data_IF_521314632002
#
_entry.id   IF_521314632002
#
_cell.length_a   1.000
_cell.length_b   1.000
_cell.length_c   1.000
_cell.angle_alpha   90.00
_cell.angle_beta   90.00
_cell.angle_gamma   90.00
#
_symmetry.space_group_name_H-M   'P 1'
#
loop_
_entity.id
_entity.type
_entity.pdbx_description
1 polymer ?
#
# COMPACT_ATOMS: atom_id res chain seq x y z
N UNK A 1 2.58 7.81 32.49
CA UNK A 1 1.85 8.46 31.65
C UNK A 1 2.53 9.38 30.69
N UNK A 2 2.65 8.30 29.40
CA UNK A 2 3.52 8.70 28.06
C UNK A 2 2.91 10.42 27.71
N UNK A 3 3.86 11.47 27.56
CA UNK A 3 3.54 12.77 26.66
C UNK A 3 3.77 12.53 26.00
N UNK A 4 2.39 13.14 24.96
CA UNK A 4 2.23 13.11 23.56
C UNK A 4 2.94 13.79 23.09
N UNK A 5 3.96 13.65 22.24
CA UNK A 5 4.85 14.40 21.13
C UNK A 5 4.30 14.39 19.91
N UNK A 6 5.38 15.61 18.97
CA UNK A 6 5.37 15.37 17.90
C UNK A 6 6.34 15.99 17.35
N UNK A 7 6.93 15.57 16.03
CA UNK A 7 8.08 15.18 15.18
C UNK A 7 7.37 16.30 14.12
N UNK A 8 7.95 17.11 13.83
CA UNK A 8 7.98 17.77 12.52
C UNK A 8 9.58 17.82 12.04
N UNK A 9 9.72 17.67 10.83
CA UNK A 9 10.97 17.98 9.86
C UNK A 9 9.93 19.40 9.18
N UNK A 10 10.89 19.87 9.02
CA UNK A 10 11.26 21.21 7.73
C UNK A 10 12.13 21.71 6.89
N UNK A 11 11.92 22.27 5.53
CA UNK A 11 12.82 22.24 4.67
C UNK A 11 14.05 23.57 5.59
N UNK A 12 14.93 23.72 5.64
CA UNK A 12 15.82 24.58 5.82
C UNK A 12 15.61 25.89 5.57
N UNK A 13 15.71 25.79 3.88
CA UNK A 13 16.15 26.42 2.86
C UNK A 13 14.34 27.21 2.21
N UNK A 14 13.60 26.55 2.58
CA UNK A 14 12.03 27.24 2.26
C UNK A 14 11.36 27.28 3.41
N UNK A 15 11.62 26.71 4.90
CA UNK A 15 10.64 26.78 6.10
C UNK A 15 9.68 25.95 5.87
N UNK A 16 9.33 24.68 4.60
CA UNK A 16 8.53 24.08 4.57
C UNK A 16 8.45 22.92 5.49
N UNK A 17 7.05 22.48 5.59
CA UNK A 17 7.06 21.41 6.47
C UNK A 17 7.19 20.15 4.92
N UNK A 18 7.78 19.08 5.46
CA UNK A 18 8.32 17.95 4.29
C UNK A 18 7.73 17.15 5.41
N UNK A 19 7.56 16.99 7.10
CA UNK A 19 6.92 15.63 7.11
C UNK A 19 6.28 15.92 8.91
N UNK A 20 5.05 15.32 8.86
CA UNK A 20 4.29 15.54 10.47
C UNK A 20 3.80 14.54 11.24
N UNK A 21 4.41 13.80 11.87
CA UNK A 21 4.04 12.80 12.32
C UNK A 21 2.88 12.67 13.14
N UNK A 22 2.41 14.12 13.11
CA UNK A 22 1.16 13.95 13.86
C UNK A 22 1.56 13.32 15.78
N UNK A 23 0.28 13.69 16.76
CA UNK A 23 0.64 13.43 18.09
C UNK A 23 1.12 11.45 18.19
N UNK A 24 2.09 11.68 18.84
CA UNK A 24 3.06 10.15 19.22
C UNK A 24 3.10 10.25 20.61
N UNK A 25 2.74 8.87 20.97
CA UNK A 25 3.00 8.62 22.42
C UNK A 25 4.26 8.30 22.72
N UNK A 26 5.14 8.94 23.32
CA UNK A 26 6.33 8.78 24.06
C UNK A 26 6.43 7.63 25.59
N UNK A 27 6.98 6.84 25.61
CA UNK A 27 6.77 5.92 26.82
C UNK A 27 7.70 6.66 27.49
N UNK A 28 7.28 6.95 29.20
CA UNK A 28 8.02 7.65 30.35
C UNK A 28 9.54 6.95 30.42
N UNK A 29 10.62 7.84 30.35
CA UNK A 29 11.96 7.04 30.47
C UNK A 29 12.66 6.03 29.59
N UNK A 30 12.12 5.87 28.20
CA UNK A 30 12.59 5.13 26.91
C UNK A 30 13.53 6.00 26.49
N UNK A 31 14.58 5.41 25.91
CA UNK A 31 15.77 5.77 25.04
C UNK A 31 15.27 5.31 23.74
N UNK A 32 15.03 6.33 22.85
CA UNK A 32 14.62 5.93 21.32
C UNK A 32 14.93 6.65 20.53
N UNK A 33 15.37 5.67 19.32
CA UNK A 33 16.30 6.42 18.26
C UNK A 33 15.53 6.99 16.82
N UNK A 34 14.91 7.89 16.40
CA UNK A 34 14.85 8.29 15.20
C UNK A 34 15.79 8.54 14.30
N UNK A 35 15.46 7.77 12.92
CA UNK A 35 16.23 8.03 11.82
C UNK A 35 15.55 8.72 11.15
N UNK A 36 15.75 9.71 10.49
CA UNK A 36 15.55 10.24 9.46
C UNK A 36 15.93 9.94 8.29
N UNK A 37 15.39 9.54 7.18
CA UNK A 37 15.84 9.27 6.02
C UNK A 37 14.98 10.09 5.09
N UNK A 38 15.66 10.19 3.69
CA UNK A 38 14.95 10.59 2.33
C UNK A 38 14.30 9.59 1.67
N UNK A 39 12.69 10.21 1.36
CA UNK A 39 11.83 9.24 0.66
C UNK A 39 12.42 9.74 -0.97
N UNK A 40 12.70 8.51 -1.44
CA UNK A 40 12.78 8.93 -2.87
C UNK A 40 11.37 8.22 -3.60
N UNK A 41 10.12 8.79 -3.46
CA UNK A 41 9.23 8.53 -3.84
C UNK A 41 8.97 9.76 -5.22
N UNK A 42 8.18 9.21 -6.24
CA UNK A 42 8.36 9.42 -7.59
C UNK A 42 7.90 10.78 -7.46
N UNK A 43 7.39 11.55 -6.87
CA UNK A 43 6.86 12.96 -7.24
C UNK A 43 8.15 13.78 -7.30
N UNK A 44 9.39 13.68 -6.86
CA UNK A 44 10.49 14.54 -6.67
C UNK A 44 10.32 15.73 -5.66
N UNK A 45 9.03 15.68 -4.80
CA UNK A 45 9.28 16.82 -3.94
C UNK A 45 10.26 16.12 -2.22
N UNK A 46 10.69 16.70 -1.78
CA UNK A 46 11.76 16.70 -0.51
C UNK A 46 10.44 15.79 0.30
N UNK A 47 10.58 14.89 0.51
CA UNK A 47 9.95 14.23 1.38
C UNK A 47 11.07 13.40 2.40
N UNK A 48 10.43 12.84 3.39
CA UNK A 48 11.15 12.19 4.43
C UNK A 48 10.59 10.74 5.13
N UNK A 49 11.28 9.92 5.37
CA UNK A 49 10.45 8.86 6.04
C UNK A 49 11.19 9.13 7.64
N UNK A 50 10.67 9.12 8.77
CA UNK A 50 10.91 9.24 10.02
C UNK A 50 10.82 7.35 10.76
N UNK A 51 11.68 6.73 10.90
CA UNK A 51 12.35 5.71 11.55
C UNK A 51 12.20 5.46 12.95
N UNK A 52 11.23 4.70 13.60
CA UNK A 52 11.35 4.71 14.80
C UNK A 52 11.62 3.66 15.44
N UNK A 53 13.25 3.30 16.32
CA UNK A 53 13.43 2.37 16.91
C UNK A 53 13.77 2.21 18.31
N UNK A 54 12.83 0.94 18.81
CA UNK A 54 12.48 0.78 20.11
C UNK A 54 12.49 -0.44 20.22
N UNK A 55 14.16 -0.35 21.01
CA UNK A 55 14.59 -1.87 21.21
C UNK A 55 15.29 -2.97 20.43
N UNK A 56 14.25 -3.64 19.95
CA UNK A 56 14.76 -4.48 18.93
C UNK A 56 13.49 -4.58 17.29
N UNK A 57 12.43 -3.52 17.67
CA UNK A 57 11.55 -3.41 16.61
C UNK A 57 11.98 -2.09 16.29
N UNK A 58 11.37 -1.81 14.84
CA UNK A 58 11.86 -0.87 14.05
C UNK A 58 10.24 -0.38 13.37
N UNK A 59 9.71 0.84 13.40
CA UNK A 59 8.67 1.18 12.92
C UNK A 59 8.96 2.33 11.85
N UNK A 60 7.99 2.40 10.50
CA UNK A 60 8.15 3.52 10.10
C UNK A 60 7.09 4.60 10.99
N UNK A 61 7.11 5.73 11.00
CA UNK A 61 6.41 6.86 11.38
C UNK A 61 5.57 7.42 10.05
N UNK A 62 4.44 7.25 10.08
CA UNK A 62 3.18 7.85 8.74
C UNK A 62 3.29 9.59 9.28
N UNK A 63 3.50 9.83 7.98
CA UNK A 63 3.20 11.28 7.68
C UNK A 63 2.00 12.05 7.44
N UNK A 64 1.78 12.64 8.84
CA UNK A 64 0.19 12.95 8.78
C UNK A 64 0.12 13.96 7.80
N UNK A 65 0.80 14.63 7.24
CA UNK A 65 0.63 15.87 6.35
C UNK A 65 0.53 15.88 5.33
N UNK A 66 0.54 14.39 4.58
CA UNK A 66 0.30 13.51 3.40
C UNK A 66 -0.87 13.13 2.92
N UNK A 67 -1.79 12.82 2.38
CA UNK A 67 -2.99 11.98 1.74
C UNK A 67 -1.93 10.74 1.27
N UNK A 68 -2.69 9.77 2.29
CA UNK A 68 -2.27 8.41 0.68
C UNK A 68 -2.64 8.27 -0.65
N UNK A 69 -1.97 7.73 -1.57
CA UNK A 69 -2.98 7.39 -2.74
C UNK A 69 -3.11 5.69 -2.93
N UNK A 70 -4.62 5.79 -3.71
CA UNK A 70 -4.57 4.35 -3.93
C UNK A 70 -5.21 4.47 -5.49
N UNK A 71 -5.15 3.41 -5.77
CA UNK A 71 -5.67 2.53 -7.11
C UNK A 71 -6.07 1.33 -7.04
N UNK A 72 -7.57 1.40 -8.53
CA UNK A 72 -7.70 0.19 -8.33
C UNK A 72 -7.17 -1.10 -9.31
N UNK A 73 -6.92 -1.81 -9.18
CA UNK A 73 -6.43 -3.00 -9.72
C UNK A 73 -7.87 -4.23 -10.27
N UNK A 74 -8.41 -4.05 -11.22
CA UNK A 74 -9.24 -5.20 -12.02
C UNK A 74 -8.69 -6.17 -12.78
N UNK A 75 -8.33 -7.33 -11.68
CA UNK A 75 -8.16 -8.79 -12.54
C UNK A 75 -9.77 -9.75 -11.75
N UNK A 76 -10.37 -9.01 -11.60
CA UNK A 76 -11.85 -9.88 -11.32
C UNK A 76 -12.36 -10.85 -13.17
N UNK A 77 -12.82 -11.02 -13.08
CA UNK A 77 -14.00 -11.79 -14.22
C UNK A 77 -14.58 -10.57 -15.11
N UNK A 78 -15.44 -9.57 -14.36
CA UNK A 78 -15.91 -8.42 -14.77
C UNK A 78 -15.38 -7.71 -15.94
N UNK A 79 -16.02 -7.74 -17.39
CA UNK A 79 -15.25 -6.35 -18.10
C UNK A 79 -14.66 -5.07 -17.34
N UNK A 80 -15.43 -4.71 -16.93
CA UNK A 80 -15.16 -3.17 -15.93
C UNK A 80 -15.83 -3.53 -14.31
N UNK A 81 -15.46 -2.82 -13.75
CA UNK A 81 -15.62 -2.69 -12.11
C UNK A 81 -15.41 -0.82 -11.58
N UNK A 82 -16.58 -0.55 -10.68
CA UNK A 82 -16.47 0.47 -10.11
C UNK A 82 -16.12 0.13 -8.71
N UNK A 83 -15.48 0.95 -7.99
CA UNK A 83 -15.30 0.95 -6.74
C UNK A 83 -15.05 1.92 -6.17
N UNK A 84 -15.50 2.07 -4.21
CA UNK A 84 -15.36 3.50 -3.86
C UNK A 84 -14.55 3.03 -2.92
N UNK A 85 -13.45 3.88 -2.09
CA UNK A 85 -12.26 4.13 -1.14
C UNK A 85 -13.53 4.66 0.01
N UNK A 86 -14.04 4.73 0.82
CA UNK A 86 -14.78 6.21 1.40
C UNK A 86 -15.16 6.51 0.41
N UNK A 87 -14.83 7.72 0.37
CA UNK A 87 -15.95 9.05 -1.11
C UNK A 87 -15.34 9.01 -2.22
N UNK A 88 -13.93 8.60 -2.30
CA UNK A 88 -13.32 8.43 -3.59
C UNK A 88 -13.71 7.45 -4.59
N UNK A 89 -14.26 8.00 -5.94
CA UNK A 89 -15.04 7.18 -7.05
C UNK A 89 -13.66 6.34 -7.71
N UNK A 90 -13.69 5.41 -8.58
CA UNK A 90 -13.27 4.94 -9.47
C UNK A 90 -13.90 4.28 -10.42
N UNK A 91 -14.32 4.99 -11.29
CA UNK A 91 -15.09 4.72 -12.09
C UNK A 91 -14.64 3.86 -13.36
N UNK A 92 -15.49 2.54 -13.93
CA UNK A 92 -14.95 2.44 -15.20
C UNK A 92 -13.72 1.83 -15.32
N UNK A 93 -13.37 0.79 -14.37
CA UNK A 93 -11.80 0.45 -14.19
C UNK A 93 -11.59 -0.82 -15.37
N UNK A 94 -11.43 -0.94 -16.08
CA UNK A 94 -11.32 -2.16 -17.32
C UNK A 94 -10.64 -3.05 -16.54
N UNK A 95 -11.45 -4.71 -17.44
CA UNK A 95 -10.44 -6.17 -16.78
C UNK A 95 -8.98 -5.38 -17.21
N UNK A 96 -8.15 -6.64 -16.59
CA UNK A 96 -6.72 -6.22 -16.32
C UNK A 96 -6.13 -5.25 -16.68
N UNK A 97 -6.53 -3.85 -15.85
CA UNK A 97 -5.85 -2.67 -16.19
C UNK A 97 -6.24 -1.76 -14.81
N UNK A 98 -5.55 -0.97 -14.26
CA UNK A 98 -5.20 0.05 -13.03
C UNK A 98 -6.11 1.19 -13.56
N UNK A 99 -6.79 1.70 -12.54
CA UNK A 99 -6.87 3.23 -12.45
C UNK A 99 -6.17 4.07 -12.67
N UNK A 100 -6.22 5.41 -12.40
CA UNK A 100 -5.40 6.56 -12.16
C UNK A 100 -5.21 6.49 -10.33
N UNK A 101 -4.08 6.98 -9.76
CA UNK A 101 -4.28 7.13 -8.42
C UNK A 101 -4.74 8.57 -7.79
N UNK A 102 -5.89 8.16 -6.73
CA UNK A 102 -6.36 8.98 -6.06
C UNK A 102 -6.27 9.36 -4.80
N UNK A 103 -5.75 10.52 -4.28
CA UNK A 103 -5.74 10.72 -2.77
C UNK A 103 -6.89 10.35 -1.93
N UNK A 104 -6.65 9.65 -1.07
CA UNK A 104 -7.48 9.03 0.01
C UNK A 104 -6.81 9.47 1.61
N UNK A 105 -8.27 9.63 2.23
CA UNK A 105 -7.51 10.20 3.30
C UNK A 105 -6.61 8.71 4.24
N UNK A 106 -5.82 9.17 5.19
CA UNK A 106 -5.22 8.40 6.41
C UNK A 106 -6.13 7.25 7.10
N UNK A 107 -5.18 6.53 7.34
CA UNK A 107 -6.54 5.39 7.74
C UNK A 107 -7.03 3.93 7.24
N UNK A 108 -8.46 3.72 8.04
CA UNK A 108 -8.97 2.52 7.11
C UNK A 108 -10.04 3.70 6.04
N UNK A 109 -9.87 2.36 5.17
CA UNK A 109 -10.77 3.08 4.28
C UNK A 109 -11.99 1.90 3.81
N UNK A 110 -12.75 2.08 3.83
CA UNK A 110 -14.51 1.35 3.32
C UNK A 110 -14.09 1.22 1.93
N UNK A 111 -13.90 0.25 1.25
CA UNK A 111 -13.86 -0.48 -0.02
C UNK A 111 -15.28 -1.03 -0.75
N UNK A 112 -16.47 -0.63 -1.41
CA UNK A 112 -17.34 -1.18 -2.00
C UNK A 112 -16.94 -1.36 -3.35
N UNK A 113 -16.99 -2.57 -4.15
CA UNK A 113 -16.15 -3.00 -5.10
C UNK A 113 -18.27 -3.19 -6.12
N UNK A 114 -18.47 -2.87 -7.25
CA UNK A 114 -19.90 -2.79 -7.98
C UNK A 114 -19.45 -3.02 -9.35
N UNK A 115 -20.23 -4.47 -9.86
CA UNK A 115 -20.75 -4.51 -11.58
C UNK A 115 -21.88 -3.52 -11.53
N UNK A 116 -21.84 -2.49 -12.24
CA UNK A 116 -22.84 -1.49 -12.67
C UNK A 116 -23.82 -1.51 -10.88
N UNK A 117 -24.86 -1.55 -10.81
CA UNK A 117 -25.33 -1.65 -9.67
C UNK A 117 -25.12 -2.52 -8.70
N UNK A 118 -25.30 -3.53 -9.28
CA UNK A 118 -24.89 -4.98 -8.13
C UNK A 118 -23.52 -4.70 -7.15
N UNK A 119 -23.78 -4.85 -5.76
CA UNK A 119 -22.56 -4.46 -4.93
C UNK A 119 -21.81 -5.79 -5.11
N UNK A 120 -21.01 -6.35 -5.00
CA UNK A 120 -20.07 -7.49 -5.52
C UNK A 120 -18.96 -7.50 -4.41
N UNK A 121 -18.57 -6.77 -3.32
CA UNK A 121 -17.91 -6.43 -2.33
C UNK A 121 -18.02 -5.24 -1.53
N UNK A 122 -17.87 -5.32 -0.26
CA UNK A 122 -18.13 -4.39 0.92
C UNK A 122 -16.76 -5.02 1.51
N UNK A 123 -15.90 -4.21 1.98
CA UNK A 123 -14.57 -4.81 3.03
C UNK A 123 -14.39 -3.62 3.58
N UNK A 124 -12.68 -3.49 4.99
CA UNK A 124 -12.13 -2.28 5.18
C UNK A 124 -11.18 -2.91 4.52
N UNK A 125 -10.12 -1.85 4.24
CA UNK A 125 -8.64 -1.83 3.49
C UNK A 125 -8.21 -0.99 4.75
N UNK A 126 -7.17 -1.65 5.21
CA UNK A 126 -6.72 -0.70 6.58
C UNK A 126 -5.04 -0.47 5.67
N UNK A 127 -4.60 0.82 6.77
CA UNK A 127 -3.07 1.32 6.30
C UNK A 127 -3.24 2.47 5.10
N UNK A 128 -3.85 2.84 5.02
CA UNK A 128 -3.87 4.11 4.25
C UNK A 128 -2.81 5.20 5.16
N UNK A 129 -1.80 5.42 4.67
CA UNK A 129 -0.80 5.95 6.15
C UNK A 129 0.38 6.89 4.77
N UNK A 130 -0.27 7.89 4.54
CA UNK A 130 0.54 8.62 3.52
C UNK A 130 1.42 7.81 2.32
N UNK A 131 0.81 6.27 2.28
CA UNK A 131 1.39 5.51 1.60
C UNK A 131 0.87 5.70 -0.02
N UNK A 132 1.49 4.81 -1.45
CA UNK A 132 0.98 4.56 -2.27
C UNK A 132 0.33 2.56 -2.01
N UNK A 133 -0.80 2.44 -2.58
CA UNK A 133 -1.89 1.21 -2.65
C UNK A 133 -2.31 0.90 -3.75
N UNK A 134 -2.24 -0.41 -4.22
CA UNK A 134 -2.97 -0.90 -5.47
C UNK A 134 -3.89 -1.62 -4.98
N UNK A 135 -5.04 -1.67 -4.68
CA UNK A 135 -6.35 -2.08 -4.53
C UNK A 135 -6.77 -2.92 -5.42
N UNK A 136 -6.14 -4.19 -5.82
CA UNK A 136 -6.30 -5.49 -6.52
C UNK A 136 -7.61 -6.28 -6.05
N UNK A 137 -8.59 -6.13 -7.50
CA UNK A 137 -10.05 -6.99 -7.34
C UNK A 137 -9.62 -8.11 -8.05
N UNK A 138 -10.11 -9.16 -7.36
CA UNK A 138 -10.04 -10.98 -8.22
C UNK A 138 -11.82 -10.89 -7.87
N UNK A 139 -11.72 -12.55 -8.89
CA UNK A 139 -12.65 -13.59 -8.56
C UNK A 139 -12.26 -14.34 -8.51
N UNK A 140 -13.28 -15.05 -7.45
CA UNK A 140 -12.22 -16.65 -7.23
C UNK A 140 -13.19 -17.68 -7.26
N UNK A 141 -13.61 -18.68 -8.18
CA UNK A 141 -14.91 -19.98 -8.08
C UNK A 141 -14.51 -20.45 -6.92
N UNK A 142 -15.47 -20.57 -5.96
CA UNK A 142 -15.64 -21.82 -5.12
C UNK A 142 -15.91 -22.91 -5.51
N UNK A 143 -15.99 -23.73 -4.89
CA UNK A 143 -16.11 -25.40 -5.21
C UNK A 143 -17.84 -25.67 -5.65
N UNK A 144 -18.31 -24.87 -5.12
CA UNK A 144 -19.98 -24.74 -5.48
C UNK A 144 -19.95 -24.20 -6.63
N UNK A 145 -19.00 -23.48 -7.47
CA UNK A 145 -19.66 -23.08 -8.82
C UNK A 145 -20.04 -21.09 -8.44
N UNK A 146 -20.15 -21.07 -7.18
CA UNK A 146 -20.21 -19.41 -7.18
C UNK A 146 -18.94 -18.29 -6.96
N UNK A 147 -19.17 -17.46 -7.76
CA UNK A 147 -17.81 -16.64 -7.50
C UNK A 147 -18.11 -15.78 -7.18
N UNK A 148 -16.97 -15.54 -5.93
CA UNK A 148 -16.98 -14.53 -5.28
C UNK A 148 -15.67 -13.65 -5.28
N UNK A 149 -15.70 -12.31 -5.23
CA UNK A 149 -15.27 -10.95 -5.18
C UNK A 149 -14.69 -11.35 -4.45
N UNK A 150 -13.17 -11.35 -3.99
CA UNK A 150 -12.36 -10.29 -3.24
C UNK A 150 -11.17 -9.57 -3.75
N UNK A 151 -10.69 -8.83 -2.71
CA UNK A 151 -10.18 -7.68 -2.21
C UNK A 151 -8.68 -8.00 -1.89
N UNK A 152 -7.50 -6.87 -2.28
CA UNK A 152 -6.52 -7.36 -1.74
C UNK A 152 -5.28 -6.03 -1.72
N UNK A 153 -5.23 -4.80 -0.85
CA UNK A 153 -4.53 -3.99 -0.71
C UNK A 153 -3.38 -4.08 -0.32
N UNK A 154 -2.10 -3.79 -1.43
CA UNK A 154 -0.91 -3.97 -1.52
C UNK A 154 -0.16 -2.72 -1.73
N UNK A 155 0.80 -2.20 -0.91
CA UNK A 155 1.23 -1.25 -0.09
C UNK A 155 2.68 -1.30 -1.88
N UNK A 156 2.04 -0.19 -2.54
CA UNK A 156 3.15 0.16 -3.69
C UNK A 156 4.87 0.65 -3.30
N UNK A 157 5.87 -0.39 -3.23
CA UNK A 157 7.22 -0.04 -2.98
C UNK A 157 7.55 0.98 -4.53
N UNK A 158 7.65 2.43 -4.49
CA UNK A 158 8.18 3.39 -6.08
C UNK A 158 9.68 4.02 -5.18
N UNK A 159 10.44 3.36 -4.64
CA UNK A 159 11.66 4.25 -4.27
C UNK A 159 12.41 3.02 -5.96
N UNK A 160 13.15 4.28 -6.17
CA UNK A 160 13.95 3.86 -7.46
C UNK A 160 15.25 3.50 -6.72
N UNK A 161 15.54 2.39 -7.45
CA UNK A 161 16.89 1.39 -7.40
C UNK A 161 17.92 1.53 -8.65
N UNK A 162 18.90 2.02 -8.13
CA UNK A 162 19.92 1.65 -9.09
C UNK A 162 20.43 0.71 -9.67
N UNK A 163 21.05 0.40 -10.59
CA UNK A 163 20.76 -0.65 -10.93
C UNK A 163 20.18 -2.01 -10.89
N UNK A 164 18.84 -1.78 -10.51
CA UNK A 164 17.89 -2.70 -10.22
C UNK A 164 16.22 -3.02 -10.52
N UNK A 165 16.30 -3.76 -10.72
CA UNK A 165 14.67 -3.73 -10.60
C UNK A 165 13.48 -4.48 -9.47
N UNK A 166 12.64 -3.84 -9.10
CA UNK A 166 12.02 -4.11 -8.03
C UNK A 166 10.08 -4.95 -8.78
N UNK A 167 10.45 -6.29 -8.34
CA UNK A 167 8.57 -6.98 -8.80
C UNK A 167 7.88 -6.87 -7.17
N UNK A 168 6.83 -7.01 -7.38
CA UNK A 168 5.57 -6.69 -6.69
C UNK A 168 4.95 -7.59 -7.28
N UNK A 169 4.48 -8.96 -6.52
CA UNK A 169 4.11 -10.13 -6.81
C UNK A 169 2.57 -9.98 -5.76
N UNK A 170 1.29 -10.42 -6.24
CA UNK A 170 0.26 -10.39 -5.24
C UNK A 170 -0.95 -11.44 -6.21
N UNK A 171 -0.98 -12.58 -5.04
CA UNK A 171 -1.60 -14.02 -5.07
C UNK A 171 -3.15 -13.84 -4.83
N UNK A 172 -4.12 -13.56 -5.66
CA UNK A 172 -5.34 -13.44 -5.53
C UNK A 172 -5.93 -14.59 -5.81
N UNK A 173 -5.29 -16.10 -5.85
CA UNK A 173 -6.05 -17.85 -5.83
C UNK A 173 -6.48 -18.00 -4.65
N UNK A 174 -7.08 -18.47 -4.43
CA UNK A 174 -6.69 -19.67 -3.20
C UNK A 174 -5.84 -20.49 -2.49
N UNK A 175 -4.58 -20.99 -3.33
CA UNK A 175 -3.61 -21.57 -3.50
C UNK A 175 -2.37 -20.68 -2.49
N UNK A 176 -1.58 -21.50 -1.97
CA UNK A 176 -0.14 -21.21 -1.58
C UNK A 176 0.37 -21.59 -3.12
N UNK A 177 1.12 -20.30 -3.76
CA UNK A 177 2.34 -20.71 -4.41
C UNK A 177 3.47 -20.40 -4.53
N UNK A 178 4.71 -20.71 -4.73
CA UNK A 178 5.75 -20.57 -4.45
C UNK A 178 5.87 -19.84 -5.86
N UNK A 179 7.21 -18.77 -5.78
CA UNK A 179 7.73 -18.08 -6.86
C UNK A 179 9.35 -18.72 -7.01
N UNK A 180 9.60 -18.50 -8.15
CA UNK A 180 10.96 -19.22 -8.28
C UNK A 180 11.40 -18.42 -9.55
N UNK A 181 12.52 -17.18 -9.50
CA UNK A 181 13.58 -17.00 -10.24
C UNK A 181 14.89 -18.12 -11.21
N UNK A 182 14.58 -17.93 -12.55
CA UNK A 182 15.49 -18.90 -13.08
C UNK A 182 15.59 -18.26 -14.29
N UNK A 183 17.08 -18.29 -14.84
CA UNK A 183 17.23 -18.24 -15.79
C UNK A 183 16.31 -18.54 -17.12
N UNK A 184 16.47 -18.55 -18.51
CA UNK A 184 15.60 -18.27 -19.50
C UNK A 184 16.09 -20.08 -19.98
N UNK A 185 15.63 -20.85 -20.11
CA UNK A 185 15.81 -22.52 -19.95
C UNK A 185 15.91 -23.64 -19.14
N UNK A 186 15.97 -22.50 -17.53
CA UNK A 186 16.36 -23.47 -16.75
C UNK A 186 15.01 -24.14 -16.12
N UNK A 187 15.48 -25.72 -15.23
CA UNK A 187 14.03 -25.87 -14.00
C UNK A 187 14.40 -25.26 -13.28
N UNK A 188 13.44 -25.93 -12.15
CA UNK A 188 12.79 -25.28 -10.92
C UNK A 188 13.22 -26.49 -9.68
N UNK A 189 14.43 -27.13 -10.39
CA UNK A 189 14.39 -28.80 -9.75
C UNK A 189 15.37 -28.41 -8.17
N UNK A 190 16.06 -27.70 -8.29
CA UNK A 190 17.04 -27.04 -7.37
C UNK A 190 17.27 -25.87 -6.65
N UNK A 191 16.33 -25.49 -7.04
CA UNK A 191 16.25 -23.73 -6.52
C UNK A 191 15.48 -23.56 -5.42
N UNK A 192 15.38 -22.78 -4.54
CA UNK A 192 14.83 -22.13 -3.35
C UNK A 192 13.79 -21.08 -4.16
N UNK A 193 12.58 -21.28 -3.47
CA UNK A 193 11.54 -20.17 -3.84
C UNK A 193 12.14 -18.91 -3.32
N UNK A 194 11.72 -17.97 -4.29
CA UNK A 194 11.55 -16.59 -3.44
C UNK A 194 10.88 -16.19 -2.43
N UNK A 195 9.09 -16.82 -2.83
CA UNK A 195 8.31 -17.05 -1.64
C UNK A 195 7.69 -17.83 -1.36
#
# INVERSE_FOLDING_TARGET
SGLDKQIRVLSSDSGRLIFDSGPIELPDKSNELFAIVDDFGPNQEEHVNVIRTLSAAQTVIVDQSQSARARIANFSQFETVSASLNQVQFDEVPRQSLSDYADIANGNAELIVKDSEIVLEESSQPGFDGNFKTVYIFSNGNDEGNQETKSLGVIDDRRSVIDRAIFSFANGSNETIDLYAVEPGDGIDDQRPLL
#
